data_IF_336189110808
#
_entry.id   IF_336189110808
#
_cell.length_a   1.000
_cell.length_b   1.000
_cell.length_c   1.000
_cell.angle_alpha   90.00
_cell.angle_beta   90.00
_cell.angle_gamma   90.00
#
_symmetry.space_group_name_H-M   'P 1'
#
loop_
_entity.id
_entity.type
_entity.pdbx_description
1 polymer ?
#
# COMPACT_ATOMS: atom_id res chain seq x y z
N UNK A 1 14.30 -19.45 -12.46
CA UNK A 1 12.77 -18.84 -11.46
C UNK A 1 13.16 -20.04 -10.23
N UNK A 2 13.33 -21.08 -10.15
CA UNK A 2 13.37 -22.12 -8.62
C UNK A 2 14.03 -21.09 -7.50
N UNK A 3 15.27 -20.59 -7.89
CA UNK A 3 15.92 -19.57 -6.78
C UNK A 3 14.94 -18.33 -6.22
N UNK A 4 14.18 -17.78 -6.78
CA UNK A 4 13.36 -16.74 -6.65
C UNK A 4 12.01 -17.11 -5.91
N UNK A 5 11.28 -18.32 -6.29
CA UNK A 5 10.55 -19.20 -5.33
C UNK A 5 10.66 -19.22 -4.49
N UNK A 6 11.69 -19.66 -4.25
CA UNK A 6 12.43 -20.47 -3.01
C UNK A 6 12.30 -19.60 -1.96
N UNK A 7 13.39 -18.46 -2.70
CA UNK A 7 13.45 -17.18 -1.68
C UNK A 7 12.22 -16.63 -1.31
N UNK A 8 11.45 -16.76 -1.86
CA UNK A 8 9.70 -16.09 -1.78
C UNK A 8 8.76 -16.45 -0.47
N UNK A 9 8.91 -18.36 -1.05
CA UNK A 9 8.19 -18.79 0.20
C UNK A 9 9.07 -19.43 1.29
N UNK A 10 10.33 -19.05 1.35
CA UNK A 10 11.10 -19.30 2.47
C UNK A 10 10.90 -18.45 3.59
N UNK A 11 10.97 -16.76 2.93
CA UNK A 11 11.73 -15.69 3.48
C UNK A 11 10.57 -14.78 3.47
N UNK A 12 10.17 -14.20 2.08
CA UNK A 12 9.28 -13.10 1.92
C UNK A 12 7.54 -12.82 2.58
N UNK A 13 6.97 -14.21 1.47
CA UNK A 13 5.65 -14.48 2.31
C UNK A 13 5.51 -14.55 4.00
N UNK A 14 5.93 -15.57 4.60
CA UNK A 14 5.66 -15.69 5.54
C UNK A 14 6.52 -13.97 6.58
N UNK A 15 7.36 -13.17 6.00
CA UNK A 15 7.70 -12.39 6.63
C UNK A 15 6.25 -11.29 6.42
N UNK A 16 5.60 -11.11 5.34
CA UNK A 16 4.47 -10.26 4.98
C UNK A 16 3.22 -10.93 5.78
N UNK A 17 3.26 -11.73 5.91
CA UNK A 17 2.00 -12.22 6.46
C UNK A 17 2.28 -12.28 8.16
N UNK A 18 3.10 -12.17 9.00
CA UNK A 18 3.61 -12.56 10.19
C UNK A 18 3.75 -10.44 10.51
N UNK A 19 4.25 -10.08 9.91
CA UNK A 19 4.61 -8.39 10.21
C UNK A 19 4.07 -7.25 8.81
N UNK A 20 3.40 -7.57 7.98
CA UNK A 20 2.85 -6.69 6.71
C UNK A 20 1.49 -6.85 6.87
N UNK A 21 0.48 -7.71 6.62
CA UNK A 21 -0.38 -7.66 6.64
C UNK A 21 -1.11 -7.51 7.61
N UNK A 22 -0.55 -7.36 8.56
CA UNK A 22 -1.55 -7.05 10.15
C UNK A 22 -1.51 -5.58 10.49
N UNK A 23 -0.88 -4.96 9.34
CA UNK A 23 -0.49 -3.80 9.93
C UNK A 23 -1.00 -2.84 8.91
N UNK A 24 -1.81 -3.27 8.04
CA UNK A 24 -3.10 -3.18 6.95
C UNK A 24 -4.30 -2.60 8.07
N UNK A 25 -4.57 -3.03 9.31
CA UNK A 25 -5.88 -2.93 10.08
C UNK A 25 -5.42 -1.61 11.09
N UNK A 26 -4.35 -0.44 10.75
CA UNK A 26 -3.85 0.55 11.22
C UNK A 26 -4.32 2.00 10.21
N UNK A 27 -4.43 1.23 8.85
CA UNK A 27 -4.73 1.83 7.69
C UNK A 27 -6.20 2.56 7.87
N UNK A 28 -6.27 4.14 7.42
CA UNK A 28 -7.39 4.69 7.44
C UNK A 28 -8.25 4.43 6.42
N UNK A 29 -7.53 4.00 5.32
CA UNK A 29 -7.93 3.92 4.18
C UNK A 29 -7.12 3.02 3.01
N UNK A 30 -7.87 1.89 2.42
CA UNK A 30 -7.39 0.76 1.78
C UNK A 30 -7.57 1.26 0.28
N UNK A 31 -6.84 1.30 -0.84
CA UNK A 31 -6.44 1.23 -1.67
C UNK A 31 -6.37 0.09 -2.93
N UNK A 32 -7.65 -0.91 -3.72
CA UNK A 32 -7.15 -1.77 -4.45
C UNK A 32 -6.60 -1.43 -5.39
N UNK A 33 -6.14 -2.20 -6.33
CA UNK A 33 -5.21 -2.15 -7.74
C UNK A 33 -4.35 -1.17 -7.67
N UNK A 34 -3.79 -0.81 -6.54
CA UNK A 34 -2.24 0.27 -6.70
C UNK A 34 -2.63 1.20 -7.82
N UNK A 35 -0.90 1.27 -8.35
CA UNK A 35 -1.25 2.30 -9.30
C UNK A 35 -2.28 2.15 -10.47
N UNK A 36 -3.12 1.33 -10.69
CA UNK A 36 -3.94 1.29 -11.94
C UNK A 36 -5.19 1.76 -11.33
N UNK A 37 -5.60 2.26 -10.41
CA UNK A 37 -6.59 3.05 -9.62
C UNK A 37 -6.49 4.52 -9.48
N UNK A 38 -6.49 4.99 -10.94
CA UNK A 38 -6.58 6.59 -10.91
C UNK A 38 -7.28 7.30 -10.12
N UNK A 39 -8.49 6.70 -9.96
CA UNK A 39 -9.44 7.60 -9.23
C UNK A 39 -8.92 7.82 -7.80
N UNK A 40 -8.64 6.41 -6.57
CA UNK A 40 -8.07 6.63 -6.07
C UNK A 40 -7.01 7.65 -5.61
N UNK A 41 -6.33 7.31 -6.94
CA UNK A 41 -4.72 8.28 -6.47
C UNK A 41 -5.18 9.47 -6.58
N UNK A 42 -6.14 10.26 -7.42
CA UNK A 42 -6.53 11.70 -7.28
C UNK A 42 -7.16 12.03 -6.57
N UNK A 43 -8.22 11.20 -5.70
CA UNK A 43 -8.41 11.71 -4.66
C UNK A 43 -7.48 11.74 -3.36
N UNK A 44 -6.61 11.07 -3.21
CA UNK A 44 -4.91 11.28 -2.32
C UNK A 44 -4.55 12.59 -2.94
N UNK A 45 -4.50 13.20 -3.76
CA UNK A 45 -3.26 13.92 -4.57
C UNK A 45 -4.72 15.32 -4.44
N UNK A 46 -6.17 15.18 -4.73
CA UNK A 46 -6.87 16.58 -4.06
C UNK A 46 -6.94 16.93 -2.87
N UNK A 47 -6.57 15.38 -1.81
CA UNK A 47 -6.94 16.19 -0.85
C UNK A 47 -5.18 16.54 0.00
N UNK A 48 -4.34 16.59 -0.58
CA UNK A 48 -3.19 16.91 -0.06
C UNK A 48 -3.21 18.46 -0.63
N UNK A 49 -3.44 18.84 -1.84
CA UNK A 49 -3.97 19.79 -2.40
C UNK A 49 -4.74 20.85 -1.50
N UNK A 50 -6.08 20.40 -0.82
CA UNK A 50 -6.68 20.63 -0.40
C UNK A 50 -5.85 21.44 1.20
N UNK A 51 -5.36 19.82 1.93
CA UNK A 51 -4.84 20.29 3.57
C UNK A 51 -3.51 21.79 2.74
N UNK A 52 -2.81 21.68 1.78
CA UNK A 52 -2.06 23.05 0.99
C UNK A 52 -2.13 24.17 1.66
N UNK A 53 -3.49 24.24 1.19
CA UNK A 53 -4.48 25.21 0.54
C UNK A 53 -5.30 25.97 1.59
N UNK A 54 -5.63 25.25 2.58
CA UNK A 54 -6.24 25.75 4.36
C UNK A 54 -4.51 25.93 5.16
N UNK A 55 -3.41 26.04 4.73
CA UNK A 55 -2.69 25.78 5.67
C UNK A 55 -2.13 27.61 5.42
N UNK A 56 -1.95 28.21 4.32
CA UNK A 56 -2.00 29.39 4.06
C UNK A 56 -3.34 30.40 4.46
#
# INVERSE_FOLDING_TARGET
>A
YNKTLEHYSTWVKPMHQLFIEPTKRFADIIVPQGGKNHVAIDLVVSKIFQTMAEKN
#
